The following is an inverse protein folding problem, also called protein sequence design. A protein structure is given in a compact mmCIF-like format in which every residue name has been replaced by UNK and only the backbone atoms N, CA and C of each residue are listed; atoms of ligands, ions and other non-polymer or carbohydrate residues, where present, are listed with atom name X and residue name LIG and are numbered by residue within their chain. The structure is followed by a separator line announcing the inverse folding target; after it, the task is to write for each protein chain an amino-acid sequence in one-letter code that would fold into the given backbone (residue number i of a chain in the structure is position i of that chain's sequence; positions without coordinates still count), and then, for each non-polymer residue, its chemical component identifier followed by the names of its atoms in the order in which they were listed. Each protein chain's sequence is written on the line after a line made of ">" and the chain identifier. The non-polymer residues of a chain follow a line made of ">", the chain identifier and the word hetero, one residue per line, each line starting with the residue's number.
data_IF_594326326182
#
_entry.id   IF_594326326182
#
_cell.length_a   1.000
_cell.length_b   1.000
_cell.length_c   1.000
_cell.angle_alpha   90.00
_cell.angle_beta   90.00
_cell.angle_gamma   90.00
#
_symmetry.space_group_name_H-M   'P 1'
#
loop_
_entity.id
_entity.type
_entity.pdbx_description
1 polymer ?
#
# COMPACT_ATOMS: atom_id res chain seq x y z
N UNK A 1 13.62 -20.70 2.20
CA UNK A 1 12.46 -20.27 1.62
C UNK A 1 12.46 -20.33 0.28
N UNK A 2 11.24 -21.37 0.10
CA UNK A 2 10.84 -20.99 -1.69
C UNK A 2 10.00 -19.59 -1.60
N UNK A 3 10.23 -18.87 -3.29
CA UNK A 3 9.51 -17.72 -2.83
C UNK A 3 9.29 -17.67 -4.07
N UNK A 4 7.63 -16.87 -4.40
CA UNK A 4 7.44 -16.69 -5.36
C UNK A 4 6.66 -15.23 -5.35
N UNK A 5 6.33 -14.63 -6.19
CA UNK A 5 5.75 -13.53 -6.43
C UNK A 5 4.62 -12.73 -7.46
N UNK A 6 3.47 -12.50 -7.90
CA UNK A 6 2.51 -12.17 -8.61
C UNK A 6 2.49 -10.78 -9.42
N UNK A 7 2.32 -10.17 -10.49
CA UNK A 7 1.94 -9.04 -10.94
C UNK A 7 0.73 -8.63 -10.79
N UNK A 8 -0.05 -9.41 -10.07
CA UNK A 8 -1.79 -9.72 -9.86
C UNK A 8 -2.58 -9.38 -10.92
N UNK A 9 -1.95 -9.89 -12.12
CA UNK A 9 -2.93 -10.62 -13.29
C UNK A 9 -3.06 -9.10 -14.26
N UNK A 10 -2.31 -8.50 -13.93
CA UNK A 10 -1.91 -7.58 -15.40
C UNK A 10 -0.26 -6.89 -15.40
N UNK A 11 -0.28 -5.94 -16.66
CA UNK A 11 1.28 -5.65 -16.79
C UNK A 11 1.36 -4.11 -16.79
N UNK A 12 2.07 -3.55 -15.77
CA UNK A 12 1.42 -1.94 -16.35
C UNK A 12 2.40 -1.70 -17.12
N UNK A 13 3.19 -2.25 -18.18
CA UNK A 13 3.68 -2.16 -19.17
C UNK A 13 3.50 -1.83 -20.67
N UNK A 14 1.79 -2.50 -20.67
CA UNK A 14 1.06 -2.41 -21.18
C UNK A 14 -0.12 -1.82 -20.96
N UNK A 15 -1.41 -2.15 -19.69
CA UNK A 15 -2.30 -1.59 -19.03
C UNK A 15 -1.37 0.03 -17.36
N UNK A 16 -1.44 0.83 -17.96
CA UNK A 16 -1.29 1.58 -17.85
C UNK A 16 -1.59 2.41 -16.40
N UNK A 17 -1.33 2.54 -15.33
CA UNK A 17 -2.41 2.99 -14.35
C UNK A 17 -3.62 2.02 -13.32
N UNK A 18 -4.77 2.22 -13.90
CA UNK A 18 -5.64 1.02 -13.19
C UNK A 18 -6.35 0.69 -14.62
N UNK A 19 -5.73 1.05 -15.78
CA UNK A 19 -6.75 0.59 -17.03
C UNK A 19 -6.92 -0.63 -17.33
N UNK A 20 -6.22 -1.65 -16.69
CA UNK A 20 -6.19 -3.34 -16.45
C UNK A 20 -7.58 -3.35 -16.52
N UNK A 21 -8.20 -2.82 -15.43
CA UNK A 21 -9.52 -2.72 -14.69
C UNK A 21 -10.91 -2.29 -15.66
N UNK A 22 -10.50 -1.34 -16.60
CA UNK A 22 -11.54 -0.98 -17.38
C UNK A 22 -12.59 -2.03 -17.86
N UNK A 23 -13.56 -2.22 -17.34
CA UNK A 23 -14.70 -3.29 -18.66
C UNK A 23 -13.61 -4.58 -18.56
N UNK A 24 -13.05 -4.91 -17.00
CA UNK A 24 -12.56 -5.97 -16.92
C UNK A 24 -12.83 -6.58 -15.68
N UNK A 25 -13.97 -7.26 -15.02
CA UNK A 25 -14.06 -8.06 -14.01
C UNK A 25 -13.05 -8.71 -13.66
N UNK A 26 -12.29 -9.77 -14.77
CA UNK A 26 -11.86 -10.59 -14.38
C UNK A 26 -10.27 -10.00 -13.70
N UNK A 27 -9.75 -8.76 -13.93
CA UNK A 27 -8.68 -8.75 -13.93
C UNK A 27 -8.99 -7.45 -12.50
N UNK A 28 -10.36 -7.32 -11.99
CA UNK A 28 -10.64 -6.53 -11.04
C UNK A 28 -10.28 -7.59 -9.54
N UNK A 29 -11.03 -9.28 -9.99
CA UNK A 29 -11.12 -10.25 -9.33
C UNK A 29 -9.34 -10.56 -9.12
N UNK A 30 -8.58 -10.71 -9.58
CA UNK A 30 -7.26 -11.13 -9.95
C UNK A 30 -6.52 -9.91 -8.82
N UNK A 31 -6.28 -8.99 -8.68
CA UNK A 31 -6.02 -7.61 -8.08
C UNK A 31 -6.40 -7.61 -7.00
N UNK A 32 -8.05 -8.25 -6.86
CA UNK A 32 -9.27 -8.19 -5.22
C UNK A 32 -8.54 -8.94 -4.36
N UNK A 33 -8.48 -10.28 -5.06
CA UNK A 33 -7.91 -11.88 -3.92
C UNK A 33 -7.37 -12.81 -4.78
N UNK A 34 -7.69 -13.01 -6.21
CA UNK A 34 -7.65 -14.24 -6.81
C UNK A 34 -6.23 -14.57 -7.21
N UNK A 35 -5.15 -13.49 -7.71
CA UNK A 35 -4.25 -13.72 -7.92
C UNK A 35 -3.29 -14.05 -6.97
N UNK A 36 -3.24 -13.75 -5.37
CA UNK A 36 -2.31 -13.76 -5.02
C UNK A 36 -2.85 -15.41 -3.88
N UNK A 37 -3.68 -15.76 -3.90
CA UNK A 37 -4.45 -17.20 -3.88
C UNK A 37 -3.78 -18.31 -4.41
N UNK A 38 -4.14 -17.72 -6.39
CA UNK A 38 -3.58 -18.98 -6.91
C UNK A 38 -1.71 -18.90 -7.23
N UNK A 39 -1.22 -17.59 -7.28
CA UNK A 39 0.35 -17.63 -7.03
C UNK A 39 0.51 -18.90 -5.88
N UNK A 40 -0.11 -18.96 -3.82
CA UNK A 40 0.19 -19.51 -3.42
C UNK A 40 0.25 -20.57 -3.57
N UNK A 41 -1.06 -21.13 -4.21
CA UNK A 41 -1.52 -22.49 -4.51
C UNK A 41 -0.47 -23.33 -5.87
N UNK A 42 0.20 -22.53 -6.55
CA UNK A 42 0.70 -22.40 -7.99
C UNK A 42 1.88 -23.03 -7.08
N UNK A 43 2.43 -22.03 -6.08
CA UNK A 43 4.19 -22.24 -5.50
C UNK A 43 4.45 -23.29 -4.69
N UNK A 44 2.88 -23.77 -3.42
CA UNK A 44 3.04 -25.35 -2.67
C UNK A 44 2.91 -26.49 -3.76
N UNK A 45 2.42 -26.39 -4.76
CA UNK A 45 2.86 -27.18 -5.89
C UNK A 45 3.73 -27.49 -6.69
N UNK A 46 4.62 -26.57 -6.99
CA UNK A 46 5.88 -26.38 -7.65
C UNK A 46 6.94 -26.96 -6.59
N UNK A 47 6.34 -26.97 -5.26
CA UNK A 47 7.74 -27.07 -4.17
C UNK A 47 7.69 -28.64 -3.99
N UNK A 48 6.41 -29.24 -3.65
CA UNK A 48 6.11 -30.64 -3.73
C UNK A 48 6.80 -31.46 -4.61
N UNK A 49 6.61 -30.60 -5.89
CA UNK A 49 6.83 -31.29 -6.93
C UNK A 49 8.47 -31.33 -7.27
N UNK A 50 8.91 -30.13 -7.56
CA UNK A 50 10.36 -29.86 -7.11
C UNK A 50 11.03 -30.19 -5.78
N UNK A 51 10.87 -30.65 -4.67
CA UNK A 51 11.47 -31.16 -3.64
C UNK A 51 11.20 -32.55 -2.87
N UNK A 52 10.11 -33.57 -3.86
CA UNK A 52 9.44 -34.31 -2.70
C UNK A 52 8.68 -33.95 -2.12
N UNK A 53 8.46 -33.14 -1.24
CA UNK A 53 7.77 -33.15 0.12
C UNK A 53 7.49 -31.67 0.16
N UNK A 54 5.74 -31.42 0.45
CA UNK A 54 5.21 -30.30 1.05
C UNK A 54 6.15 -29.51 1.92
N UNK A 55 5.64 -28.22 1.73
CA UNK A 55 7.01 -26.91 2.92
C UNK A 55 5.76 -27.33 4.29
N UNK A 56 6.75 -27.35 5.35
CA UNK A 56 6.13 -27.56 6.69
C UNK A 56 5.51 -26.20 7.09
N UNK A 57 5.64 -24.94 6.95
CA UNK A 57 5.23 -23.91 7.11
C UNK A 57 4.98 -22.74 5.37
N UNK A 58 4.09 -22.12 5.28
CA UNK A 58 3.61 -21.15 4.64
C UNK A 58 3.80 -19.62 5.38
N UNK A 59 4.21 -18.72 4.26
CA UNK A 59 4.76 -17.58 5.04
C UNK A 59 4.16 -16.02 4.06
N UNK A 60 3.40 -15.07 4.41
CA UNK A 60 3.42 -14.05 3.77
C UNK A 60 3.57 -12.83 4.08
N UNK A 61 4.39 -11.81 3.81
CA UNK A 61 5.10 -11.01 4.00
C UNK A 61 4.60 -9.32 2.92
N UNK A 62 3.64 -8.56 3.19
CA UNK A 62 3.76 -7.52 2.20
C UNK A 62 3.33 -6.02 3.13
N UNK A 63 3.66 -5.08 2.40
CA UNK A 63 3.43 -3.76 2.91
C UNK A 63 2.43 -3.06 1.73
N UNK A 64 1.40 -1.93 2.36
CA UNK A 64 0.50 -0.54 2.01
C UNK A 64 -0.40 -2.38 1.47
N UNK A 65 -0.53 -1.82 -0.45
CA UNK A 65 -1.15 -3.03 -1.08
C UNK A 65 -0.92 -4.18 -0.64
N UNK A 66 -0.12 -4.80 -0.73
CA UNK A 66 0.64 -6.26 -0.06
C UNK A 66 0.34 -6.44 1.58
N UNK A 67 0.20 -5.40 2.27
CA UNK A 67 -0.52 -5.43 3.85
C UNK A 67 -2.38 -5.54 3.64
N UNK A 68 -2.88 -5.60 2.63
CA UNK A 68 -4.07 -5.58 1.92
C UNK A 68 -4.25 -6.81 1.96
N UNK A 69 -3.54 -7.56 1.10
CA UNK A 69 -3.23 -8.84 0.15
C UNK A 69 -2.93 -9.88 1.81
N UNK A 70 -2.60 -9.81 2.45
CA UNK A 70 -1.99 -10.67 3.61
C UNK A 70 -3.08 -10.58 4.26
N UNK A 71 -4.25 -9.36 4.46
CA UNK A 71 -5.45 -9.60 5.66
C UNK A 71 -6.35 -10.15 4.34
N UNK A 72 -6.45 -9.91 3.30
CA UNK A 72 -7.09 -10.23 2.18
C UNK A 72 -7.70 -11.65 2.08
N UNK A 73 -5.86 -12.40 2.31
CA UNK A 73 -5.88 -13.88 2.34
C UNK A 73 -6.10 -14.33 3.52
N UNK A 74 -6.03 -13.64 4.69
CA UNK A 74 -6.10 -14.61 6.43
C UNK A 74 -8.04 -14.27 6.63
N UNK A 75 -8.76 -13.50 5.74
CA UNK A 75 -9.78 -13.33 5.64
C UNK A 75 -10.73 -14.45 4.61
N UNK A 76 -10.38 -14.56 3.31
CA UNK A 76 -10.61 -15.37 2.34
C UNK A 76 -10.34 -16.88 2.08
N UNK A 77 -8.81 -16.82 2.49
CA UNK A 77 -8.33 -18.15 1.86
C UNK A 77 -7.57 -18.57 3.17
N UNK A 78 -7.94 -18.49 4.89
CA UNK A 78 -7.43 -18.66 5.88
C UNK A 78 -6.00 -20.18 5.78
N UNK A 79 -6.17 -20.76 5.00
CA UNK A 79 -5.35 -22.12 4.18
C UNK A 79 -3.98 -21.69 3.86
N UNK A 80 -3.95 -20.76 2.77
CA UNK A 80 -3.01 -19.47 2.37
C UNK A 80 -1.74 -20.10 2.62
N UNK A 81 -1.68 -19.16 4.20
CA UNK A 81 -0.39 -19.25 4.81
C UNK A 81 -0.89 -19.44 6.61
N UNK A 82 0.50 -19.76 7.30
CA UNK A 82 0.41 -20.30 8.18
C UNK A 82 0.86 -19.07 9.45
N UNK A 83 1.33 -17.88 8.67
CA UNK A 83 2.02 -16.60 9.06
C UNK A 83 1.49 -15.51 8.05
N UNK A 84 1.57 -14.35 8.47
CA UNK A 84 1.25 -12.96 7.58
C UNK A 84 1.59 -12.28 8.46
N UNK A 85 2.51 -11.12 7.71
CA UNK A 85 3.10 -9.80 8.49
C UNK A 85 2.59 -8.83 7.19
N UNK A 86 1.61 -8.18 8.07
CA UNK A 86 0.80 -7.08 6.38
C UNK A 86 1.61 -6.11 6.84
N UNK A 87 1.85 -5.07 7.21
CA UNK A 87 2.51 -3.58 7.27
C UNK A 87 1.69 -2.55 5.94
N UNK A 88 1.42 -1.45 7.00
CA UNK A 88 0.84 -0.33 6.71
C UNK A 88 -0.45 -0.82 5.29
N UNK A 89 -1.42 -1.69 5.88
CA UNK A 89 -2.31 -2.38 5.27
C UNK A 89 -3.43 -1.29 4.83
N UNK A 90 -3.50 -1.26 3.00
CA UNK A 90 -4.61 -0.61 2.79
C UNK A 90 -5.86 -1.27 2.58
N UNK A 91 -6.29 -1.99 3.49
CA UNK A 91 -7.57 -2.91 4.04
C UNK A 91 -9.04 -2.03 3.30
N UNK A 92 -8.83 -0.76 3.56
CA UNK A 92 -10.38 0.03 3.58
C UNK A 92 -9.67 0.50 2.04
N UNK A 93 -9.71 0.01 1.14
CA UNK A 93 -9.27 0.15 -0.19
C UNK A 93 -10.29 1.36 -1.42
N UNK A 94 -11.50 0.90 -1.16
CA UNK A 94 -12.21 2.14 -1.12
C UNK A 94 -12.53 3.43 -0.48
N UNK A 95 -12.20 3.10 0.92
CA UNK A 95 -12.46 4.53 1.19
C UNK A 95 -10.99 5.47 1.29
N UNK A 96 -10.01 4.56 1.22
CA UNK A 96 -8.61 5.54 0.64
C UNK A 96 -8.79 5.88 -0.36
N UNK A 97 -9.21 5.57 -1.62
CA UNK A 97 -9.60 5.97 -2.77
C UNK A 97 -10.28 7.55 -3.28
N UNK A 98 -11.56 7.52 -2.15
CA UNK A 98 -12.43 8.61 -1.75
C UNK A 98 -11.99 9.44 -1.12
N UNK A 99 -11.10 9.16 -0.07
CA UNK A 99 -9.99 10.46 0.36
C UNK A 99 -9.11 11.05 -0.54
N UNK A 100 -8.76 10.56 -1.45
CA UNK A 100 -7.17 10.87 -2.14
C UNK A 100 -8.08 11.80 -3.46
N UNK A 101 -9.51 11.26 -3.30
CA UNK A 101 -10.42 12.45 -4.73
C UNK A 101 -10.62 13.45 -3.72
N UNK A 102 -10.64 13.55 -2.58
CA UNK A 102 -11.82 14.59 -1.36
C UNK A 102 -10.32 15.59 -1.58
N UNK A 103 -8.65 15.02 -0.82
CA UNK A 103 -7.42 15.92 -1.11
C UNK A 103 -7.25 16.39 -1.95
N UNK A 104 -7.38 16.11 -3.26
CA UNK A 104 -7.09 16.22 -5.08
C UNK A 104 -8.59 17.87 -4.75
N UNK A 105 -9.34 17.23 -4.68
CA UNK A 105 -10.61 18.35 -4.85
C UNK A 105 -10.55 19.53 -4.14
N UNK A 106 -9.96 19.61 -2.82
CA UNK A 106 -9.66 19.90 -2.06
C UNK A 106 -8.23 21.32 -2.32
N UNK A 107 -7.14 20.63 -2.79
CA UNK A 107 -5.90 20.93 -3.36
C UNK A 107 -6.16 21.93 -4.73
N UNK A 108 -7.06 21.56 -5.75
CA UNK A 108 -7.54 22.16 -7.10
C UNK A 108 -8.10 23.26 -6.66
N UNK A 109 -9.24 23.56 -5.57
CA UNK A 109 -10.16 24.85 -5.05
C UNK A 109 -9.06 25.78 -4.58
N UNK A 110 -8.22 25.18 -3.76
CA UNK A 110 -7.29 26.19 -3.28
C UNK A 110 -5.84 26.54 -3.83
N UNK A 111 -5.87 26.75 -4.98
CA UNK A 111 -4.68 27.17 -6.12
C UNK A 111 -3.71 26.10 -5.64
N UNK A 112 -3.83 25.19 -5.72
CA UNK A 112 -2.77 23.90 -5.12
C UNK A 112 -2.22 24.34 -3.73
N UNK A 113 -3.08 24.75 -3.07
CA UNK A 113 -1.85 24.94 -1.34
C UNK A 113 -1.78 23.57 -0.83
N UNK A 114 -0.90 23.25 -0.28
CA UNK A 114 -0.63 21.79 0.02
C UNK A 114 0.28 20.98 -1.09
N UNK A 115 -0.04 21.48 -2.40
CA UNK A 115 1.10 20.45 -3.51
C UNK A 115 2.90 20.46 -3.58
N UNK A 116 3.21 19.41 -3.18
CA UNK A 116 4.60 19.26 -3.07
C UNK A 116 5.00 19.46 -4.09
N UNK A 117 4.82 19.27 -5.36
CA UNK A 117 5.26 19.80 -6.38
C UNK A 117 4.95 20.88 -7.50
N UNK A 118 4.63 21.66 -6.80
CA UNK A 118 3.84 23.27 -7.33
C UNK A 118 4.76 24.38 -7.22
N UNK A 119 5.66 24.80 -8.27
CA UNK A 119 6.36 26.06 -8.26
C UNK A 119 5.78 26.85 -9.04
N UNK A 120 5.20 27.91 -8.43
CA UNK A 120 4.44 28.82 -9.28
C UNK A 120 5.13 30.71 -9.66
N UNK A 121 6.18 30.46 -8.66
CA UNK A 121 7.25 31.21 -9.13
C UNK A 121 8.26 31.20 -10.30
N UNK A 122 8.69 29.92 -10.45
CA UNK A 122 9.56 29.30 -11.25
C UNK A 122 11.12 29.32 -11.16
N UNK A 123 11.73 29.57 -9.10
CA UNK A 123 12.18 29.59 -8.70
C UNK A 123 13.28 28.20 -8.56
N UNK A 124 12.67 27.51 -8.78
CA UNK A 124 13.08 25.88 -8.19
C UNK A 124 12.80 25.25 -7.14
N UNK A 125 11.98 26.43 -6.42
CA UNK A 125 11.52 25.42 -5.02
C UNK A 125 10.02 25.40 -4.89
N UNK A 126 9.47 24.33 -4.35
CA UNK A 126 7.81 24.43 -4.21
C UNK A 126 7.15 24.74 -3.26
N UNK A 127 6.38 25.39 -3.74
CA UNK A 127 5.29 26.69 -2.87
C UNK A 127 5.18 25.69 -1.31
N UNK A 128 4.57 24.95 -1.41
CA UNK A 128 4.50 23.67 -0.02
C UNK A 128 5.50 23.13 0.87
N UNK A 129 6.81 23.07 0.53
CA UNK A 129 7.72 22.60 1.04
C UNK A 129 8.24 23.54 2.50
N UNK A 130 8.33 24.80 2.42
CA UNK A 130 8.50 25.52 3.01
C UNK A 130 7.23 25.43 4.54
N UNK A 131 6.42 25.50 4.14
CA UNK A 131 4.88 24.99 5.16
C UNK A 131 5.13 24.23 5.46
N UNK A 132 5.10 22.98 4.95
CA UNK A 132 5.51 21.27 5.74
C UNK A 132 6.49 21.72 6.87
N UNK A 133 7.75 22.37 6.51
CA UNK A 133 8.82 22.37 7.72
C UNK A 133 8.28 23.24 8.54
N UNK A 134 7.40 24.27 8.48
CA UNK A 134 6.64 25.03 9.75
C UNK A 134 5.55 23.94 10.22
N UNK A 135 4.67 23.31 9.55
CA UNK A 135 3.43 22.29 10.06
C UNK A 135 4.32 21.79 10.76
N UNK A 136 5.48 20.57 10.42
CA UNK A 136 6.20 20.03 11.68
C UNK A 136 6.58 20.39 12.61
N UNK A 137 7.69 21.81 12.96
CA UNK A 137 7.67 22.58 14.09
C UNK A 137 6.67 22.70 15.19
N UNK A 138 6.01 23.32 13.99
CA UNK A 138 4.36 23.43 15.20
C UNK A 138 4.00 21.75 15.93
N UNK A 139 3.82 20.96 15.18
CA UNK A 139 3.29 19.72 15.83
C UNK A 139 4.31 19.30 16.77
N UNK A 140 5.27 19.22 16.61
CA UNK A 140 6.33 18.63 17.77
C UNK A 140 6.54 19.88 18.67
N UNK A 141 6.52 21.55 19.21
CA UNK A 141 6.45 22.01 19.85
C UNK A 141 4.97 21.41 20.36
N UNK A 142 3.78 21.25 20.27
CA UNK A 142 2.68 20.96 20.96
C UNK A 142 2.42 19.40 21.11
N UNK A 143 3.37 18.41 20.76
CA UNK A 143 3.15 17.15 20.84
C UNK A 143 4.50 15.95 20.97
N UNK A 144 5.30 17.00 21.09
CA UNK A 144 6.61 15.84 21.88
C UNK A 144 6.63 15.62 22.48
N UNK A 145 7.10 16.44 23.58
CA UNK A 145 7.30 16.19 24.88
C UNK A 145 5.38 15.46 25.90
N UNK A 146 4.04 14.60 24.80
CA UNK A 146 3.12 14.07 25.25
C UNK A 146 3.51 13.03 25.89
N UNK A 147 4.72 12.08 25.17
CA UNK A 147 4.92 11.44 25.52
C UNK A 147 6.02 11.20 27.19
N UNK A 148 6.28 12.25 27.29
CA UNK A 148 7.33 12.04 29.01
C UNK A 148 9.13 12.66 28.33
N UNK A 149 9.38 12.25 26.86
CA UNK A 149 10.57 13.02 26.30
C UNK A 149 10.57 13.79 25.31
N UNK A 150 11.69 14.90 24.94
CA UNK A 150 11.89 15.84 24.01
C UNK A 150 12.71 15.21 23.20
N UNK A 151 12.51 14.44 22.45
CA UNK A 151 13.16 13.74 21.01
C UNK A 151 13.21 14.04 19.80
N UNK A 152 11.71 14.70 19.53
CA UNK A 152 11.33 15.25 17.84
C UNK A 152 10.33 13.79 17.45
N UNK A 153 9.81 13.00 18.32
CA UNK A 153 9.05 11.85 17.89
C UNK A 153 7.76 11.73 18.47
N UNK A 154 6.62 11.69 17.82
CA UNK A 154 5.57 11.15 18.35
C UNK A 154 5.35 9.63 18.48
N UNK A 155 5.13 9.14 19.84
CA UNK A 155 5.20 7.98 19.90
C UNK A 155 3.77 7.15 19.77
N UNK A 156 3.10 8.20 20.20
CA UNK A 156 1.06 8.23 19.68
C UNK A 156 0.74 8.78 19.32
N UNK A 157 0.96 9.10 17.88
CA UNK A 157 0.51 10.45 16.77
C UNK A 157 -1.41 9.84 16.97
#
# INVERSE_FOLDING_TARGET
>A
YAVANSNLGHDSGVEPGASFAFNNRQAEIDFGYRAVHLTAAAGKRLVAAYYGKRQNYSYFEGCSQGGRQGLMSAQRFPDDFDGIVAGAPAFNYQGLNAAGTWNLQRMFRDGLAGNLAVDTDGDGSFDSLALMDVLHSQVLDQCDTLDGIRDGLLSDP
#
